data_IF_788772611851
#
_entry.id   IF_788772611851
#
_cell.length_a   1.000
_cell.length_b   1.000
_cell.length_c   1.000
_cell.angle_alpha   90.00
_cell.angle_beta   90.00
_cell.angle_gamma   90.00
#
_symmetry.space_group_name_H-M   'P 1'
#
loop_
_entity.id
_entity.type
_entity.pdbx_description
1 polymer ?
#
# COMPACT_ATOMS: atom_id res chain seq x y z
N UNK A 1 -5.20 1.58 19.87
CA UNK A 1 -5.49 1.90 18.31
C UNK A 1 -6.95 1.17 18.37
N UNK A 2 -7.69 2.08 17.66
CA UNK A 2 -9.15 1.36 17.19
C UNK A 2 -8.58 0.16 15.88
N UNK A 3 -9.57 -0.43 15.93
CA UNK A 3 -9.55 -1.71 14.77
C UNK A 3 -9.88 -0.96 13.57
N UNK A 4 -10.41 0.23 13.32
CA UNK A 4 -10.59 0.93 11.89
C UNK A 4 -8.97 1.24 11.54
N UNK A 5 -8.46 2.03 12.75
CA UNK A 5 -7.02 2.18 12.47
C UNK A 5 -5.89 1.41 12.28
N UNK A 6 -5.95 0.20 12.81
CA UNK A 6 -5.14 -0.86 12.09
C UNK A 6 -5.41 -1.44 10.88
N UNK A 7 -6.45 -1.21 10.38
CA UNK A 7 -6.96 -1.40 8.94
C UNK A 7 -6.45 -0.32 8.21
N UNK A 8 -6.26 0.83 8.35
CA UNK A 8 -5.97 1.76 7.79
C UNK A 8 -4.50 1.79 7.33
N UNK A 9 -3.66 0.71 8.26
CA UNK A 9 -2.17 0.92 8.24
C UNK A 9 -1.47 0.42 6.56
N UNK A 10 -2.19 -0.61 5.84
CA UNK A 10 -1.89 -0.99 4.34
C UNK A 10 -2.11 0.31 3.43
N UNK A 11 -2.89 1.13 3.59
CA UNK A 11 -3.46 2.43 3.04
C UNK A 11 -1.94 3.24 3.48
N UNK A 12 -1.62 3.51 4.51
CA UNK A 12 -0.06 4.20 5.18
C UNK A 12 1.21 4.11 4.00
N UNK A 13 0.88 2.91 4.28
CA UNK A 13 2.35 1.66 3.92
C UNK A 13 2.28 1.88 2.03
N UNK A 14 1.26 1.90 1.37
CA UNK A 14 1.28 2.29 0.02
C UNK A 14 1.47 3.54 -0.25
N UNK A 15 1.06 4.47 0.54
CA UNK A 15 0.99 6.26 0.72
C UNK A 15 2.68 6.55 0.56
N UNK A 16 3.12 5.85 1.75
CA UNK A 16 4.70 6.18 1.75
C UNK A 16 5.64 5.07 0.87
N UNK A 17 5.25 4.62 0.57
CA UNK A 17 5.84 3.78 -0.72
C UNK A 17 5.91 4.45 -2.07
N UNK A 18 4.60 5.14 -2.54
CA UNK A 18 4.19 6.19 -3.39
C UNK A 18 5.18 7.04 -3.49
N UNK A 19 5.19 7.92 -1.85
CA UNK A 19 6.28 9.14 -1.87
C UNK A 19 7.56 9.04 -1.99
N UNK A 20 8.27 7.90 -0.95
CA UNK A 20 9.45 7.54 -1.68
C UNK A 20 9.85 7.22 -3.18
N UNK A 21 9.16 6.77 -3.68
CA UNK A 21 9.35 6.21 -5.32
C UNK A 21 9.39 7.84 -6.00
N UNK A 22 8.52 8.92 -5.61
CA UNK A 22 8.34 9.91 -6.64
C UNK A 22 8.66 11.26 -5.71
N UNK A 23 8.81 11.26 -4.39
CA UNK A 23 8.84 12.16 -3.78
C UNK A 23 10.47 11.81 -2.86
N UNK A 24 11.24 11.10 -3.25
CA UNK A 24 12.61 10.21 -2.48
C UNK A 24 13.36 10.98 -2.17
N UNK A 25 14.12 12.03 -1.99
CA UNK A 25 14.94 12.49 -2.05
C UNK A 25 15.01 12.52 -0.23
N UNK A 26 16.39 12.38 0.34
CA UNK A 26 16.65 12.31 1.52
C UNK A 26 16.46 11.14 2.30
N UNK A 27 16.90 10.99 3.90
CA UNK A 27 16.50 10.26 5.17
C UNK A 27 15.19 9.90 5.13
N UNK A 28 14.26 9.04 4.31
CA UNK A 28 12.66 8.70 4.71
C UNK A 28 13.19 7.87 5.39
N UNK A 29 11.53 7.50 6.57
CA UNK A 29 11.30 6.34 7.12
C UNK A 29 10.92 5.38 6.19
N UNK A 30 11.46 4.17 6.74
CA UNK A 30 11.34 2.77 5.69
C UNK A 30 10.77 2.07 6.64
N UNK A 31 9.52 1.21 6.11
CA UNK A 31 9.04 0.03 6.92
C UNK A 31 9.71 -0.84 6.11
N UNK A 32 10.15 -1.93 7.76
CA UNK A 32 10.72 -3.09 7.68
C UNK A 32 9.83 -4.32 7.94
N UNK A 33 10.34 -5.28 7.16
CA UNK A 33 9.49 -6.55 8.02
C UNK A 33 10.32 -6.89 9.25
N UNK A 34 9.05 -7.37 10.51
CA UNK A 34 9.42 -7.16 11.45
C UNK A 34 10.91 -8.36 11.96
N UNK A 35 10.82 -9.49 10.72
CA UNK A 35 11.24 -10.81 11.48
C UNK A 35 12.49 -10.70 10.60
N UNK A 36 12.26 -10.41 9.19
CA UNK A 36 13.69 -10.36 7.94
C UNK A 36 14.74 -8.74 8.41
N UNK A 37 13.93 -7.64 8.28
CA UNK A 37 14.32 -6.28 8.51
C UNK A 37 14.19 -6.34 7.51
N UNK A 38 14.23 -6.93 5.78
CA UNK A 38 13.83 -6.31 4.60
C UNK A 38 13.09 -5.48 4.77
N UNK A 39 13.28 -4.34 3.18
CA UNK A 39 12.12 -3.43 3.10
C UNK A 39 10.72 -3.60 2.56
N UNK A 40 9.81 -3.68 3.33
CA UNK A 40 8.42 -3.89 2.82
C UNK A 40 8.21 -3.19 1.17
N UNK A 41 7.53 -3.91 0.47
CA UNK A 41 7.08 -3.43 -0.62
C UNK A 41 5.38 -3.58 -0.73
N UNK A 42 4.43 -2.38 -0.31
CA UNK A 42 3.19 -2.47 -0.24
C UNK A 42 2.83 -2.95 -1.58
N UNK A 43 1.80 -3.62 -2.02
CA UNK A 43 0.87 -3.94 -2.55
C UNK A 43 -0.41 -4.08 -2.63
N UNK A 44 -1.30 -3.49 -3.32
CA UNK A 44 -2.98 -3.85 -2.66
C UNK A 44 -3.24 -5.46 -3.70
N UNK A 45 -3.87 -5.89 -3.26
CA UNK A 45 -4.12 -7.43 -3.74
C UNK A 45 -5.74 -7.32 -3.74
N UNK A 46 -6.42 -7.42 -5.35
CA UNK A 46 -8.07 -7.76 -5.04
C UNK A 46 -8.10 -9.09 -4.96
N UNK A 47 -8.87 -9.46 -3.45
CA UNK A 47 -8.63 -11.00 -3.17
C UNK A 47 -9.78 -11.72 -3.91
N UNK A 48 -9.82 -11.47 -4.97
CA UNK A 48 -11.54 -11.93 -5.80
C UNK A 48 -11.10 -13.00 -7.03
N UNK A 49 -9.84 -12.42 -7.16
CA UNK A 49 -8.94 -13.02 -8.40
C UNK A 49 -7.53 -13.20 -8.37
N UNK A 50 -6.96 -12.91 -7.46
CA UNK A 50 -5.31 -12.81 -6.88
C UNK A 50 -4.55 -11.18 -7.60
N UNK A 51 -5.06 -10.53 -8.42
CA UNK A 51 -4.97 -9.53 -9.36
C UNK A 51 -4.22 -8.28 -8.44
N UNK A 52 -2.67 -7.49 -8.56
CA UNK A 52 -2.25 -6.18 -8.02
C UNK A 52 -3.70 -5.31 -8.81
N UNK A 53 -3.91 -4.27 -7.75
CA UNK A 53 -4.73 -3.12 -8.21
C UNK A 53 -3.46 -2.33 -9.11
N UNK A 54 -4.12 -2.25 -9.89
CA UNK A 54 -3.98 -1.09 -11.03
C UNK A 54 -2.84 -1.01 -11.75
N UNK A 55 -2.76 -2.43 -11.96
CA UNK A 55 -2.34 -3.25 -13.30
C UNK A 55 -3.21 -4.15 -14.33
N UNK A 56 -4.68 -3.65 -13.78
CA UNK A 56 -5.83 -3.78 -14.90
C UNK A 56 -6.88 -2.43 -14.65
N UNK A 57 -7.28 -2.63 -16.15
CA UNK A 57 -8.55 -1.42 -16.40
C UNK A 57 -9.49 -2.07 -15.24
N UNK A 58 -9.52 -0.53 -14.50
CA UNK A 58 -10.79 -0.47 -13.42
C UNK A 58 -12.02 0.26 -14.25
N UNK A 59 -12.74 -0.42 -13.89
CA UNK A 59 -14.23 0.14 -14.06
C UNK A 59 -14.82 0.90 -12.62
N UNK A 60 -15.15 1.67 -13.12
CA UNK A 60 -15.88 2.53 -12.10
C UNK A 60 -17.48 2.98 -12.37
N UNK A 61 -18.59 2.25 -11.19
CA UNK A 61 -19.99 2.90 -11.43
C UNK A 61 -20.14 3.48 -10.52
N UNK A 62 -21.14 4.69 -10.92
CA UNK A 62 -21.49 5.26 -9.53
C UNK A 62 -22.60 5.10 -9.60
N UNK A 63 -23.01 4.33 -8.37
CA UNK A 63 -24.78 4.02 -8.23
C UNK A 63 -25.40 5.30 -8.39
N UNK A 64 -27.20 5.14 -8.45
CA UNK A 64 -27.81 5.88 -8.52
C UNK A 64 -28.72 6.12 -7.21
#
# INVERSE_FOLDING_TARGET
MTEAGRDYLPVLFMIGAWGKKHRGEGNLTRFLDAETGIDIKPIAIDTVNGSEIGTRAIRIEIPE
#
